data_IF_724544545580
#
_entry.id   IF_724544545580
#
_cell.length_a   1.000
_cell.length_b   1.000
_cell.length_c   1.000
_cell.angle_alpha   90.00
_cell.angle_beta   90.00
_cell.angle_gamma   90.00
#
_symmetry.space_group_name_H-M   'P 1'
#
loop_
_entity.id
_entity.type
_entity.pdbx_description
1 polymer ?
#
# COMPACT_ATOMS: atom_id res chain seq x y z
N UNK A 1 9.34 -1.69 -6.11
CA UNK A 1 10.18 -2.74 -7.04
C UNK A 1 9.33 -3.19 -7.98
N UNK A 2 10.43 -2.53 -9.57
CA UNK A 2 9.42 -2.95 -10.99
C UNK A 2 10.15 -4.51 -11.01
N UNK A 3 9.68 -5.44 -11.89
CA UNK A 3 10.06 -6.92 -12.60
C UNK A 3 10.74 -6.29 -13.55
N UNK A 4 11.00 -5.43 -14.46
CA UNK A 4 11.90 -4.78 -15.06
C UNK A 4 13.44 -3.78 -14.46
N UNK A 5 13.21 -3.37 -13.42
CA UNK A 5 14.52 -3.22 -12.69
C UNK A 5 15.15 -4.10 -11.91
N UNK A 6 16.71 -3.96 -11.78
CA UNK A 6 17.52 -5.00 -11.04
C UNK A 6 17.50 -5.10 -9.60
N UNK A 7 17.26 -5.71 -8.66
CA UNK A 7 17.14 -5.96 -7.72
C UNK A 7 17.91 -4.60 -7.35
N UNK A 8 16.68 -4.03 -5.95
CA UNK A 8 17.69 -2.59 -5.22
C UNK A 8 19.03 -3.20 -4.06
N UNK A 9 19.99 -2.76 -4.23
CA UNK A 9 20.54 -2.40 -2.75
C UNK A 9 20.37 -3.09 -1.67
N UNK A 10 21.31 -4.07 -1.45
CA UNK A 10 20.77 -3.88 0.28
C UNK A 10 20.75 -2.29 1.16
N UNK A 11 19.54 -2.01 1.73
CA UNK A 11 19.80 -1.15 2.76
C UNK A 11 20.68 -1.14 3.80
N UNK A 12 21.38 -0.31 3.88
CA UNK A 12 22.92 -0.02 5.12
C UNK A 12 21.38 -0.50 6.43
N UNK A 13 20.31 0.47 6.84
CA UNK A 13 19.86 0.35 8.14
C UNK A 13 19.34 -1.31 8.54
N UNK A 14 19.10 -2.13 7.70
CA UNK A 14 18.89 -3.58 7.42
C UNK A 14 20.18 -4.69 8.04
N UNK A 15 21.31 -4.06 7.56
CA UNK A 15 22.45 -5.18 7.75
C UNK A 15 22.80 -5.76 9.48
N UNK A 16 21.82 -5.08 10.46
CA UNK A 16 21.95 -5.82 11.72
C UNK A 16 20.75 -6.32 11.72
N UNK A 17 19.91 -6.71 10.90
CA UNK A 17 18.37 -8.01 11.44
C UNK A 17 18.33 -8.36 10.14
N UNK A 18 19.27 -8.75 9.00
CA UNK A 18 18.63 -9.34 7.85
C UNK A 18 20.03 -9.52 7.03
N UNK A 19 19.94 -10.69 7.03
CA UNK A 19 21.34 -11.33 5.90
C UNK A 19 21.31 -10.97 4.73
N UNK A 20 22.37 -10.48 3.76
CA UNK A 20 22.81 -10.32 2.62
C UNK A 20 21.70 -11.34 2.12
N UNK A 21 21.99 -12.34 2.15
CA UNK A 21 21.76 -13.59 1.38
C UNK A 21 20.49 -14.26 1.49
N UNK A 22 19.57 -13.96 2.67
CA UNK A 22 18.66 -13.88 2.83
C UNK A 22 17.69 -12.43 1.90
N UNK A 23 18.31 -11.34 1.74
CA UNK A 23 17.81 -10.54 1.46
C UNK A 23 17.59 -10.51 -0.04
N UNK A 24 18.92 -11.19 -0.62
CA UNK A 24 18.48 -11.30 -2.30
C UNK A 24 17.91 -12.69 -2.68
N UNK A 25 17.22 -13.75 -1.59
CA UNK A 25 16.75 -14.63 -2.08
C UNK A 25 15.66 -14.12 -1.96
N UNK A 26 14.83 -13.67 -0.97
CA UNK A 26 13.23 -12.95 -0.46
C UNK A 26 12.81 -12.06 -1.63
N UNK A 27 13.75 -10.94 -1.77
CA UNK A 27 13.61 -10.37 -3.17
C UNK A 27 13.72 -10.79 -3.89
N UNK A 28 14.06 -11.72 -4.17
CA UNK A 28 13.94 -12.33 -5.57
C UNK A 28 12.79 -13.30 -6.23
N UNK A 29 11.99 -13.93 -4.60
CA UNK A 29 11.26 -14.47 -4.31
C UNK A 29 9.84 -13.96 -5.02
N UNK A 30 9.64 -12.47 -4.29
CA UNK A 30 8.53 -11.17 -4.20
C UNK A 30 8.62 -10.82 -5.75
N UNK A 31 9.85 -10.67 -6.23
CA UNK A 31 9.73 -10.28 -7.71
C UNK A 31 9.64 -11.10 -8.76
N UNK A 32 9.76 -12.67 -8.33
CA UNK A 32 9.10 -14.07 -9.44
C UNK A 32 7.37 -13.85 -9.07
N UNK A 33 6.48 -14.08 -8.08
CA UNK A 33 5.29 -13.79 -7.62
C UNK A 33 4.99 -12.85 -8.13
N UNK A 34 5.58 -11.85 -8.23
CA UNK A 34 4.87 -10.11 -8.54
C UNK A 34 4.74 -10.18 -9.92
N UNK A 35 5.78 -10.49 -10.55
CA UNK A 35 6.00 -10.70 -12.28
C UNK A 35 4.97 -11.55 -12.95
N UNK A 36 4.32 -12.44 -12.13
CA UNK A 36 3.39 -13.70 -12.50
C UNK A 36 1.42 -13.32 -12.66
N UNK A 37 1.87 -12.34 -11.60
CA UNK A 37 0.36 -11.68 -11.42
C UNK A 37 0.35 -9.89 -11.57
N UNK A 38 1.17 -9.50 -12.46
CA UNK A 38 1.38 -7.77 -11.96
C UNK A 38 1.59 -7.96 -13.66
N UNK A 39 0.53 -7.80 -14.64
CA UNK A 39 0.90 -7.97 -16.59
C UNK A 39 -0.21 -6.68 -17.07
N UNK A 40 0.74 -5.30 -16.37
CA UNK A 40 -0.28 -4.24 -16.93
C UNK A 40 -0.91 -3.70 -17.98
N UNK A 41 -0.23 -4.61 -19.46
CA UNK A 41 -0.71 -4.12 -20.89
C UNK A 41 -1.73 -5.18 -20.97
N UNK A 42 -1.24 -6.14 -20.59
CA UNK A 42 -2.86 -7.12 -20.18
C UNK A 42 -3.96 -6.73 -19.62
N UNK A 43 -3.73 -6.48 -18.55
CA UNK A 43 -5.05 -6.02 -17.61
C UNK A 43 -5.67 -4.81 -18.74
N UNK A 44 -4.30 -3.39 -19.11
CA UNK A 44 -5.12 -2.28 -19.93
C UNK A 44 -5.72 -2.60 -21.21
N UNK A 45 -5.29 -3.77 -21.69
CA UNK A 45 -6.17 -4.25 -23.42
C UNK A 45 -7.28 -5.32 -22.67
N UNK A 46 -7.23 -5.96 -21.49
CA UNK A 46 -8.53 -6.20 -21.46
C UNK A 46 -9.58 -5.69 -21.27
N UNK A 47 -8.93 -4.72 -19.88
CA UNK A 47 -10.36 -3.27 -19.38
C UNK A 47 -10.53 -2.31 -20.71
N UNK A 48 -9.58 -1.99 -21.83
CA UNK A 48 -10.28 -1.29 -23.05
C UNK A 48 -11.58 -2.61 -23.84
N UNK A 49 -11.03 -3.69 -23.88
CA UNK A 49 -12.23 -4.66 -24.44
C UNK A 49 -13.47 -5.04 -23.84
N UNK A 50 -13.07 -5.24 -22.71
CA UNK A 50 -14.20 -4.92 -21.44
C UNK A 50 -15.41 -3.69 -21.52
N UNK A 51 -14.38 -2.59 -21.67
CA UNK A 51 -15.42 -1.20 -22.10
C UNK A 51 -15.66 -0.88 -23.52
N UNK A 52 -15.44 -1.27 -24.63
CA UNK A 52 -16.25 -1.41 -25.83
C UNK A 52 -17.39 -2.43 -25.79
N UNK A 53 -17.25 -3.65 -24.94
CA UNK A 53 -17.86 -4.85 -24.85
C UNK A 53 -19.19 -4.63 -24.08
N UNK A 54 -18.92 -3.42 -22.99
CA UNK A 54 -20.41 -3.26 -22.30
C UNK A 54 -20.99 -2.27 -23.41
N UNK A 55 -20.56 -1.60 -24.45
CA UNK A 55 -21.77 -1.37 -24.76
C UNK A 55 -22.25 -1.60 -26.14
N UNK A 56 -21.51 -2.31 -26.97
CA UNK A 56 -21.64 -3.19 -28.16
C UNK A 56 -22.68 -4.44 -27.43
N UNK A 57 -22.30 -4.95 -26.67
CA UNK A 57 -22.96 -6.09 -26.56
C UNK A 57 -24.32 -6.11 -26.52
N UNK A 58 -25.13 -5.09 -25.33
CA UNK A 58 -26.20 -4.60 -25.12
C UNK A 58 -27.29 -4.00 -26.31
N UNK A 59 -26.06 -3.45 -27.11
CA UNK A 59 -26.56 -2.56 -28.36
C UNK A 59 -27.32 -3.84 -29.33
N UNK A 60 -26.09 -5.25 -29.53
CA UNK A 60 -26.63 -6.09 -30.46
C UNK A 60 -27.99 -6.77 -29.59
N UNK A 61 -27.65 -7.54 -28.27
CA UNK A 61 -28.77 -8.20 -27.76
C UNK A 61 -29.83 -7.45 -27.72
N UNK A 62 -29.90 -5.88 -27.56
CA UNK A 62 -31.40 -5.12 -27.62
C UNK A 62 -31.95 -5.42 -29.56
N UNK A 63 -31.30 -4.94 -30.52
CA UNK A 63 -31.35 -5.34 -31.60
C UNK A 63 -32.04 -6.66 -32.20
N UNK A 64 -30.91 -7.95 -31.76
CA UNK A 64 -31.53 -9.50 -32.09
C UNK A 64 -32.72 -9.36 -31.21
N UNK A 65 -32.82 -9.15 -29.96
CA UNK A 65 -34.72 -9.35 -29.41
C UNK A 65 -35.59 -8.70 -30.17
N UNK A 66 -34.87 -7.57 -30.17
CA UNK A 66 -36.52 -6.38 -31.32
C UNK A 66 -36.94 -7.44 -32.65
N UNK A 67 -35.74 -7.75 -33.29
CA UNK A 67 -36.01 -8.43 -34.83
C UNK A 67 -36.47 -9.79 -34.44
N UNK A 68 -36.25 -10.47 -33.36
CA UNK A 68 -36.80 -11.45 -33.24
C UNK A 68 -38.53 -11.27 -33.07
N UNK A 69 -38.95 -10.65 -31.68
CA UNK A 69 -40.10 -10.43 -31.60
C UNK A 69 -40.94 -9.61 -32.80
N UNK A 70 -40.32 -8.76 -33.40
CA UNK A 70 -41.04 -8.07 -34.78
C UNK A 70 -41.49 -9.24 -35.51
N UNK A 71 -40.47 -10.40 -35.77
CA UNK A 71 -40.81 -11.60 -36.68
C UNK A 71 -41.68 -12.29 -36.16
N UNK A 72 -42.04 -12.35 -34.74
CA UNK A 72 -43.47 -13.38 -34.33
C UNK A 72 -44.81 -13.13 -34.72
N UNK A 73 -45.12 -11.69 -34.86
CA UNK A 73 -46.10 -10.35 -34.88
C UNK A 73 -46.63 -10.21 -35.68
N UNK A 74 -46.61 -10.78 -37.54
CA UNK A 74 -47.28 -10.43 -38.30
C UNK A 74 -49.02 -10.31 -38.28
N UNK A 75 -49.49 -10.48 -37.00
CA UNK A 75 -50.73 -10.80 -37.03
C UNK A 75 -51.61 -10.35 -35.72
N UNK A 76 -50.84 -9.55 -34.84
CA UNK A 76 -51.57 -9.47 -33.75
C UNK A 76 -51.39 -7.79 -32.69
N UNK A 77 -52.33 -7.22 -32.22
CA UNK A 77 -52.44 -5.89 -32.09
C UNK A 77 -51.41 -4.89 -31.15
N UNK A 78 -52.10 -3.61 -31.35
CA UNK A 78 -51.06 -2.55 -31.13
C UNK A 78 -50.49 -2.61 -29.60
N UNK A 79 -51.16 -2.75 -28.69
CA UNK A 79 -51.01 -3.10 -27.09
C UNK A 79 -49.69 -4.11 -26.87
N UNK A 80 -49.35 -4.76 -27.35
CA UNK A 80 -48.51 -5.68 -26.94
C UNK A 80 -47.23 -5.37 -27.92
N UNK A 81 -46.85 -4.26 -28.30
CA UNK A 81 -45.79 -3.24 -29.14
C UNK A 81 -44.86 -2.83 -27.40
N UNK A 82 -45.72 -2.10 -26.82
CA UNK A 82 -45.08 -1.97 -25.70
C UNK A 82 -44.34 -3.14 -25.16
N UNK A 83 -44.78 -3.99 -24.50
CA UNK A 83 -44.73 -5.21 -24.25
C UNK A 83 -43.29 -6.05 -24.59
N UNK A 84 -43.06 -5.89 -25.80
CA UNK A 84 -41.92 -6.12 -26.45
C UNK A 84 -40.54 -5.16 -26.48
N UNK A 85 -41.00 -3.93 -26.38
CA UNK A 85 -40.39 -3.26 -26.46
C UNK A 85 -39.75 -3.31 -24.73
N UNK A 86 -40.37 -3.26 -23.45
CA UNK A 86 -39.75 -3.91 -22.39
C UNK A 86 -38.89 -5.14 -22.08
N UNK A 87 -39.63 -6.16 -22.08
CA UNK A 87 -39.04 -7.74 -23.02
C UNK A 87 -37.67 -7.65 -23.07
N UNK A 88 -37.43 -6.88 -24.76
CA UNK A 88 -36.22 -6.65 -24.69
C UNK A 88 -34.90 -5.69 -24.31
N UNK A 89 -35.30 -4.69 -23.62
CA UNK A 89 -34.86 -3.76 -23.11
C UNK A 89 -33.78 -4.40 -21.32
N UNK A 90 -35.16 -5.98 -20.80
CA UNK A 90 -34.87 -6.23 -19.80
C UNK A 90 -33.56 -7.48 -20.42
N UNK A 91 -33.29 -8.34 -21.39
CA UNK A 91 -32.30 -9.14 -21.87
C UNK A 91 -31.19 -8.59 -22.30
N UNK A 92 -31.41 -7.09 -22.77
CA UNK A 92 -30.20 -6.63 -22.79
C UNK A 92 -29.43 -6.10 -21.25
N UNK A 93 -30.24 -5.75 -20.77
CA UNK A 93 -29.95 -6.02 -19.12
C UNK A 93 -29.44 -6.53 -18.70
N UNK A 94 -29.98 -7.78 -19.00
CA UNK A 94 -29.04 -9.25 -18.43
C UNK A 94 -27.85 -9.27 -19.01
N UNK A 95 -28.07 -9.42 -20.39
CA UNK A 95 -26.81 -9.44 -20.74
C UNK A 95 -25.49 -8.30 -20.42
N UNK A 96 -25.51 -7.31 -20.37
CA UNK A 96 -24.92 -6.32 -19.80
C UNK A 96 -24.29 -6.65 -18.37
N UNK A 97 -25.32 -7.38 -17.80
CA UNK A 97 -24.87 -7.45 -16.17
C UNK A 97 -24.01 -9.08 -16.49
N UNK A 98 -24.71 -9.78 -17.00
CA UNK A 98 -23.82 -11.12 -17.16
C UNK A 98 -22.50 -10.70 -17.59
N UNK A 99 -22.19 -9.75 -18.99
CA UNK A 99 -21.26 -9.53 -19.79
C UNK A 99 -19.80 -9.07 -18.31
N UNK A 100 -20.58 -7.73 -17.42
CA UNK A 100 -19.59 -8.04 -16.57
C UNK A 100 -19.22 -8.96 -15.29
N UNK A 101 -19.93 -9.70 -15.30
CA UNK A 101 -19.34 -11.19 -14.33
C UNK A 101 -18.05 -11.94 -15.24
N UNK A 102 -18.52 -12.22 -16.04
CA UNK A 102 -17.67 -12.67 -17.07
C UNK A 102 -16.53 -12.09 -17.22
N UNK A 103 -16.37 -10.80 -17.33
CA UNK A 103 -14.89 -9.70 -17.99
C UNK A 103 -14.65 -9.19 -16.79
N UNK A 104 -15.07 -9.03 -15.43
CA UNK A 104 -14.33 -8.88 -14.15
C UNK A 104 -13.99 -9.68 -13.29
N UNK A 105 -14.73 -10.52 -13.01
CA UNK A 105 -14.27 -11.94 -12.17
C UNK A 105 -13.26 -12.62 -12.25
N UNK A 106 -12.80 -13.20 -13.79
CA UNK A 106 -11.75 -14.09 -13.44
C UNK A 106 -10.52 -12.68 -13.39
N UNK A 107 -10.34 -11.89 -13.84
CA UNK A 107 -9.39 -10.46 -13.29
C UNK A 107 -9.09 -10.42 -11.97
N UNK A 108 -10.17 -10.07 -11.03
CA UNK A 108 -10.51 -10.03 -9.92
C UNK A 108 -10.00 -11.39 -9.07
N UNK A 109 -10.53 -12.31 -9.40
CA UNK A 109 -10.18 -13.76 -8.98
C UNK A 109 -8.25 -13.57 -9.02
N UNK A 110 -7.97 -13.82 -10.37
CA UNK A 110 -6.45 -13.58 -10.26
C UNK A 110 -5.60 -12.83 -9.65
N UNK A 111 -6.37 -11.68 -9.36
CA UNK A 111 -5.28 -10.76 -9.04
C UNK A 111 -5.52 -11.03 -7.33
N UNK A 112 -6.92 -11.69 -6.42
CA UNK A 112 -6.98 -11.71 -5.80
C UNK A 112 -6.17 -13.39 -4.92
N UNK A 113 -5.66 -14.18 -5.56
CA UNK A 113 -5.08 -15.36 -5.76
C UNK A 113 -3.69 -15.00 -5.91
N UNK A 114 -3.52 -13.85 -6.89
CA UNK A 114 -1.75 -13.53 -6.56
C UNK A 114 -1.37 -12.73 -5.05
N UNK A 115 -2.42 -11.71 -4.52
CA UNK A 115 -2.23 -11.32 -3.23
C UNK A 115 -2.31 -12.60 -2.14
N UNK A 116 -2.94 -13.41 -2.21
CA UNK A 116 -3.22 -14.87 -1.36
C UNK A 116 -2.01 -15.33 -1.23
N UNK A 117 -1.33 -15.73 -2.29
CA UNK A 117 -0.26 -16.69 -2.89
C UNK A 117 1.01 -15.43 -2.10
N UNK A 118 1.28 -14.32 -2.28
CA UNK A 118 2.21 -13.24 -2.05
C UNK A 118 2.21 -13.23 -0.06
N UNK A 119 0.92 -13.04 0.51
CA UNK A 119 0.50 -13.34 1.91
C UNK A 119 0.98 -14.40 2.45
N UNK A 120 0.81 -15.67 1.99
CA UNK A 120 1.14 -16.62 2.54
C UNK A 120 2.56 -17.20 2.39
N UNK A 121 3.48 -16.94 1.26
CA UNK A 121 5.14 -17.03 1.36
C UNK A 121 5.39 -15.84 2.24
N UNK A 122 4.68 -14.28 2.70
CA UNK A 122 5.63 -14.17 3.57
C UNK A 122 5.14 -14.45 4.85
N UNK A 123 4.45 -15.00 5.12
CA UNK A 123 3.81 -15.46 6.36
C UNK A 123 4.86 -16.43 6.81
N UNK A 124 4.99 -17.54 5.97
CA UNK A 124 5.90 -18.70 5.78
C UNK A 124 7.41 -17.88 6.50
N UNK A 125 7.54 -16.97 5.90
CA UNK A 125 9.24 -16.41 6.22
C UNK A 125 9.19 -16.07 7.72
N UNK A 126 7.99 -15.19 7.93
CA UNK A 126 7.98 -14.42 9.03
C UNK A 126 7.79 -15.73 10.19
N UNK A 127 7.02 -16.94 10.01
CA UNK A 127 7.24 -18.62 11.31
C UNK A 127 8.36 -18.95 11.48
N UNK A 128 9.39 -19.22 10.10
CA UNK A 128 10.79 -19.28 10.09
C UNK A 128 11.44 -18.62 10.41
N UNK A 129 11.90 -17.32 10.75
CA UNK A 129 12.32 -16.45 11.52
C UNK A 129 12.11 -16.13 12.85
N UNK A 130 10.74 -16.73 13.33
CA UNK A 130 10.47 -16.94 14.52
C UNK A 130 10.78 -17.90 15.41
N UNK A 131 11.21 -18.84 14.11
CA UNK A 131 12.31 -20.34 14.47
C UNK A 131 13.32 -20.12 14.92
N UNK A 132 13.72 -19.48 14.23
CA UNK A 132 15.93 -19.03 14.36
C UNK A 132 16.00 -18.53 14.91
N UNK A 133 15.04 -17.04 15.53
CA UNK A 133 15.26 -16.21 16.15
C UNK A 133 15.83 -16.62 18.03
N UNK A 134 17.57 -16.66 17.87
CA UNK A 134 17.44 -16.77 19.39
C UNK A 134 17.28 -15.70 20.46
N UNK A 135 16.09 -14.59 20.23
CA UNK A 135 15.30 -13.68 20.91
C UNK A 135 14.28 -13.35 20.07
N UNK A 136 13.25 -13.06 20.68
CA UNK A 136 12.16 -12.52 20.00
C UNK A 136 11.78 -11.34 20.06
N UNK A 137 12.64 -10.37 20.67
CA UNK A 137 12.96 -9.00 20.55
C UNK A 137 13.64 -8.28 18.93
N UNK A 138 14.33 -9.14 18.48
CA UNK A 138 14.95 -9.02 17.36
C UNK A 138 14.47 -9.25 15.86
N UNK A 139 12.89 -9.78 15.35
CA UNK A 139 12.24 -10.10 14.76
C UNK A 139 11.82 -9.44 13.31
N UNK A 140 12.81 -9.27 12.40
CA UNK A 140 12.26 -8.48 11.49
C UNK A 140 10.50 -8.92 10.84
N UNK A 141 9.25 -7.81 10.82
CA UNK A 141 8.54 -7.89 9.89
C UNK A 141 8.42 -7.94 9.10
N UNK A 142 8.10 -8.64 7.69
CA UNK A 142 8.26 -8.39 6.39
C UNK A 142 6.76 -7.97 5.66
N UNK A 143 6.58 -7.38 5.23
CA UNK A 143 5.01 -6.87 4.61
C UNK A 143 5.29 -6.52 3.35
N UNK A 144 4.23 -7.06 2.40
CA UNK A 144 4.52 -6.62 1.08
C UNK A 144 2.79 -6.15 0.39
N UNK A 145 3.09 -5.06 0.00
CA UNK A 145 2.13 -4.16 -0.78
C UNK A 145 1.86 -4.93 -2.66
N UNK A 146 0.92 -5.85 -2.73
CA UNK A 146 1.34 -5.96 -4.32
C UNK A 146 0.81 -5.03 -5.55
N UNK A 147 0.85 -4.68 -6.34
CA UNK A 147 0.44 -3.65 -7.44
C UNK A 147 -1.18 -3.62 -7.08
N UNK A 148 -1.43 -2.75 -7.32
CA UNK A 148 -3.18 -2.29 -7.28
C UNK A 148 -3.45 -2.29 -9.02
N UNK A 149 -4.50 -2.16 -9.87
CA UNK A 149 -5.08 -1.95 -10.99
C UNK A 149 -4.25 -1.10 -11.40
N UNK A 150 -3.71 -1.05 -12.56
CA UNK A 150 -3.25 -0.33 -13.34
C UNK A 150 -1.36 0.26 -12.94
N UNK A 151 -1.13 -0.17 -12.10
CA UNK A 151 0.31 0.12 -11.28
C UNK A 151 1.45 -1.17 -11.22
N UNK A 152 2.44 -1.20 -11.93
CA UNK A 152 3.27 -1.83 -11.64
C UNK A 152 4.39 -2.11 -10.28
N UNK A 153 4.05 -1.07 -9.64
CA UNK A 153 4.98 -0.45 -8.12
C UNK A 153 4.29 -1.95 -7.11
N UNK A 154 5.54 -2.71 -7.37
CA UNK A 154 5.23 -3.36 -5.56
C UNK A 154 6.17 -2.82 -4.69
N UNK A 155 5.23 -2.99 -3.28
CA UNK A 155 5.98 -1.52 -2.12
C UNK A 155 6.19 -2.61 -1.00
N UNK A 156 7.46 -3.12 -0.54
CA UNK A 156 7.94 -3.72 0.26
C UNK A 156 8.39 -2.81 1.53
N UNK A 157 7.74 -2.94 2.49
CA UNK A 157 7.81 -2.67 4.47
C UNK A 157 8.22 -3.62 5.07
N UNK A 158 9.24 -3.13 5.55
CA UNK A 158 9.92 -3.47 6.50
C UNK A 158 10.32 -3.07 7.88
N UNK A 159 9.47 -3.63 8.71
CA UNK A 159 9.21 -3.29 10.41
C UNK A 159 10.44 -3.93 10.82
N UNK A 160 11.51 -2.83 11.38
CA UNK A 160 12.53 -3.51 12.67
C UNK A 160 11.85 -3.02 13.80
N UNK A 161 12.29 -4.18 14.76
CA UNK A 161 11.84 -3.59 16.12
C UNK A 161 13.42 -2.66 16.46
N UNK A 162 12.56 -1.74 16.80
CA UNK A 162 13.46 -0.02 17.60
C UNK A 162 14.55 -0.51 18.39
N UNK A 163 15.93 -0.08 18.41
CA UNK A 163 16.42 -0.11 19.32
C UNK A 163 15.51 0.14 21.19
N UNK A 164 15.62 -0.59 22.29
CA UNK A 164 15.56 -0.10 23.22
C UNK A 164 15.44 0.79 23.82
N UNK A 165 14.27 1.98 23.70
CA UNK A 165 14.87 3.66 23.95
C UNK A 165 15.15 3.36 25.65
N UNK A 166 16.63 4.30 25.67
CA UNK A 166 16.43 4.86 27.13
C UNK A 166 15.86 5.88 27.25
N UNK A 167 15.00 6.34 26.95
CA UNK A 167 13.85 7.23 26.92
C UNK A 167 12.90 6.96 27.54
N UNK A 168 12.61 5.83 28.24
CA UNK A 168 11.34 5.35 28.66
C UNK A 168 10.85 5.97 30.17
N UNK A 169 9.74 6.31 30.09
CA UNK A 169 9.79 7.23 31.32
C UNK A 169 10.48 6.32 32.84
N UNK A 170 10.27 4.92 32.68
CA UNK A 170 10.99 4.41 33.77
C UNK A 170 12.56 3.95 33.35
N UNK A 171 13.19 4.14 32.20
CA UNK A 171 14.81 3.74 31.89
C UNK A 171 15.55 5.11 32.57
N UNK A 172 16.28 4.58 33.29
CA UNK A 172 17.70 5.26 33.81
C UNK A 172 18.16 5.75 32.58
N UNK A 173 18.51 7.12 33.10
CA UNK A 173 19.14 8.25 32.22
C UNK A 173 20.44 8.20 33.10
N UNK A 174 21.21 7.83 31.68
CA UNK A 174 22.72 7.91 32.42
C UNK A 174 23.38 8.97 33.27
N UNK A 175 24.18 8.96 34.10
CA UNK A 175 24.41 9.50 35.30
C UNK A 175 24.57 10.66 34.79
N UNK A 176 25.21 11.05 33.83
CA UNK A 176 25.57 12.49 32.66
C UNK A 176 24.71 12.96 32.85
N UNK A 177 23.50 12.64 32.82
CA UNK A 177 22.03 13.08 32.36
C UNK A 177 21.15 13.61 33.75
N UNK A 178 21.77 14.52 34.33
CA UNK A 178 21.20 14.73 35.70
C UNK A 178 19.76 15.09 35.38
N UNK A 179 18.92 14.09 36.64
CA UNK A 179 17.08 14.22 36.30
C UNK A 179 17.61 16.01 37.07
N UNK A 180 16.51 16.67 36.23
CA UNK A 180 16.67 17.96 36.69
C UNK A 180 16.44 17.66 38.80
N UNK A 181 17.63 18.29 38.71
CA UNK A 181 17.32 18.30 40.64
C UNK A 181 16.47 19.53 41.19
N UNK A 182 16.01 20.21 40.52
CA UNK A 182 14.83 21.37 40.72
C UNK A 182 13.83 20.97 39.77
N UNK A 183 12.59 21.00 41.18
CA UNK A 183 11.44 21.04 40.90
C UNK A 183 10.98 22.02 39.87
N UNK A 184 10.58 21.69 38.59
CA UNK A 184 10.26 22.73 37.75
C UNK A 184 9.79 24.42 38.21
N UNK A 185 10.27 25.62 38.19
CA UNK A 185 9.75 26.72 39.01
C UNK A 185 8.32 27.26 38.32
N UNK A 186 7.51 27.37 39.29
CA UNK A 186 6.23 27.71 38.96
C UNK A 186 5.94 28.86 38.26
N UNK A 187 5.22 29.09 37.05
CA UNK A 187 5.36 29.73 36.49
C UNK A 187 5.40 30.82 36.44
N UNK A 188 5.19 31.64 37.53
CA UNK A 188 5.34 33.27 38.26
C UNK A 188 6.51 33.21 38.48
N UNK A 189 7.35 32.45 38.39
CA UNK A 189 9.39 32.75 38.77
C UNK A 189 9.42 33.22 37.12
N UNK A 190 9.29 32.85 35.90
CA UNK A 190 9.70 32.38 34.56
C UNK A 190 9.51 34.22 34.45
N UNK A 191 8.20 34.88 34.69
CA UNK A 191 7.63 36.14 34.85
C UNK A 191 8.63 37.65 35.13
N UNK A 192 9.37 37.21 36.02
CA UNK A 192 10.41 37.98 36.74
C UNK A 192 11.58 38.02 36.18
N UNK A 193 11.89 37.00 35.46
CA UNK A 193 13.51 37.40 34.83
C UNK A 193 13.05 38.02 33.25
N UNK A 194 11.78 37.76 32.69
CA UNK A 194 11.59 38.43 31.61
C UNK A 194 11.60 40.11 31.23
N UNK A 195 11.93 40.75 32.50
CA UNK A 195 11.56 42.22 32.07
C UNK A 195 13.07 42.89 32.03
N UNK A 196 14.38 42.29 32.12
CA UNK A 196 15.22 42.58 31.69
C UNK A 196 16.24 41.80 30.87
N UNK A 197 15.90 41.86 30.04
CA UNK A 197 16.78 41.87 28.84
C UNK A 197 16.22 41.80 27.39
N UNK A 198 16.26 42.79 26.74
CA UNK A 198 15.73 42.85 25.13
C UNK A 198 16.28 41.75 24.18
N UNK A 199 15.02 41.14 23.54
CA UNK A 199 15.41 40.49 22.17
C UNK A 199 16.31 39.10 21.95
N UNK A 200 16.64 38.32 23.33
CA UNK A 200 17.41 37.18 22.48
C UNK A 200 16.18 35.97 22.23
N UNK A 201 15.96 35.45 21.38
CA UNK A 201 15.07 34.57 20.48
C UNK A 201 15.86 33.09 21.41
N UNK A 202 14.74 32.44 21.95
CA UNK A 202 14.76 31.52 22.29
C UNK A 202 15.88 30.38 20.94
N UNK A 203 16.77 30.21 21.33
CA UNK A 203 17.52 29.17 20.38
C UNK A 203 19.06 29.25 19.32
N UNK A 204 19.72 30.34 20.00
CA UNK A 204 20.96 30.30 19.37
C UNK A 204 21.83 29.51 20.57
N UNK A 205 22.33 29.01 20.93
CA UNK A 205 23.62 28.15 21.18
C UNK A 205 24.69 28.70 20.48
N UNK A 206 25.42 29.42 21.07
CA UNK A 206 26.82 29.76 20.32
C UNK A 206 27.42 28.75 20.26
N UNK A 207 28.16 28.42 18.85
CA UNK A 207 29.10 26.80 19.17
C UNK A 207 29.98 27.24 19.47
N UNK A 208 30.65 28.64 19.40
CA UNK A 208 32.42 28.66 19.88
C UNK A 208 32.23 29.92 21.13
N UNK A 209 33.22 29.45 21.98
CA UNK A 209 33.59 30.45 22.97
C UNK A 209 34.44 31.14 22.38
N UNK A 210 34.53 32.72 21.98
CA UNK A 210 35.74 33.19 21.34
C UNK A 210 36.42 33.79 22.91
N UNK A 211 36.87 33.18 23.66
CA UNK A 211 37.47 33.99 24.79
C UNK A 211 38.84 34.40 23.94
N UNK A 212 39.25 35.45 23.61
CA UNK A 212 40.52 36.02 23.47
C UNK A 212 40.91 36.47 24.97
N UNK A 213 41.75 35.82 25.49
CA UNK A 213 42.88 36.20 26.89
C UNK A 213 43.51 36.93 25.87
N UNK A 214 43.25 38.54 26.55
CA UNK A 214 43.90 39.73 26.48
C UNK A 214 44.65 39.43 28.03
N UNK A 215 45.83 39.05 27.75
CA UNK A 215 47.29 38.84 28.31
C UNK A 215 47.38 40.39 28.09
N UNK A 216 47.07 41.50 29.88
CA UNK A 216 48.19 42.61 30.11
C UNK A 216 48.88 42.43 31.25
#
# INVERSE_FOLDING_TARGET
LSHTQPPPLFPIELQNYVSPDKWETRVRAITRIASQYSKPTLERCWMLLSLILTFVAPLVAYYVALHHFNRQEVGQREDQSDQFIWESRLIAFGVMVGLWFVMFLPIAVWKYMGRARMNKMVDGWAKDDIRTASSYVAISTWKVAMPGVFRDGIVLVITCPGPPSTFGHESYLPPYIATPSEAAPSYEVTKRFSSLQGEGKFGEIPLYNDSKDIAV
#
